data_IF_552641377169
#
_entry.id   IF_552641377169
#
_cell.length_a   1.000
_cell.length_b   1.000
_cell.length_c   1.000
_cell.angle_alpha   90.00
_cell.angle_beta   90.00
_cell.angle_gamma   90.00
#
_symmetry.space_group_name_H-M   'P 1'
#
loop_
_entity.id
_entity.type
_entity.pdbx_description
1 polymer ?
#
# COMPACT_ATOMS: atom_id res chain seq x y z
N UNK A 1 -15.02 3.36 -6.45
CA UNK A 1 -15.14 1.99 -6.81
C UNK A 1 -13.37 1.16 -6.24
N UNK A 2 -13.84 0.59 -5.07
CA UNK A 2 -11.95 0.31 -4.22
C UNK A 2 -11.35 -0.76 -5.49
N UNK A 3 -12.13 -2.16 -6.12
CA UNK A 3 -11.76 -2.75 -6.69
C UNK A 3 -11.03 -2.28 -8.31
N UNK A 4 -11.92 -1.54 -8.49
CA UNK A 4 -11.22 -0.71 -10.25
C UNK A 4 -10.58 -0.39 -9.78
N UNK A 5 -9.97 0.42 -8.80
CA UNK A 5 -8.73 1.53 -8.69
C UNK A 5 -7.84 0.61 -8.49
N UNK A 6 -7.73 -0.36 -7.38
CA UNK A 6 -6.30 -1.34 -7.61
C UNK A 6 -6.45 -1.79 -8.41
N UNK A 7 -7.23 -2.48 -9.28
CA UNK A 7 -7.07 -3.38 -10.33
C UNK A 7 -6.58 -2.35 -11.84
N UNK A 8 -6.98 -0.78 -11.61
CA UNK A 8 -6.15 -0.08 -12.63
C UNK A 8 -4.63 -0.09 -12.22
N UNK A 9 -4.35 0.50 -10.95
CA UNK A 9 -2.93 0.21 -10.58
C UNK A 9 -2.01 -0.85 -10.49
N UNK A 10 -2.57 -1.93 -10.75
CA UNK A 10 -1.94 -2.53 -11.07
C UNK A 10 -1.74 -3.16 -12.34
N UNK A 11 -2.35 -2.50 -13.27
CA UNK A 11 -2.26 -3.03 -14.68
C UNK A 11 -1.46 -1.81 -15.05
N UNK A 12 -1.40 -0.86 -14.41
CA UNK A 12 -0.65 0.27 -14.68
C UNK A 12 0.96 0.00 -14.15
N UNK A 13 1.24 -0.93 -13.37
CA UNK A 13 2.31 -1.20 -12.94
C UNK A 13 2.96 -2.51 -12.87
N UNK A 14 2.27 -3.12 -13.78
CA UNK A 14 2.53 -4.58 -14.06
C UNK A 14 4.23 -4.43 -15.43
N UNK A 15 4.17 -3.16 -16.06
CA UNK A 15 5.37 -3.46 -16.85
C UNK A 15 6.58 -2.99 -16.41
N UNK A 16 6.60 -2.75 -14.91
CA UNK A 16 7.72 -2.20 -14.19
C UNK A 16 7.77 -3.16 -13.27
N UNK A 17 7.46 -4.97 -13.50
CA UNK A 17 7.70 -5.40 -12.16
C UNK A 17 8.70 -6.72 -13.27
N UNK A 18 9.93 -6.95 -12.43
CA UNK A 18 11.10 -7.48 -12.87
C UNK A 18 10.68 -9.08 -13.32
N UNK A 19 11.95 -9.87 -13.74
CA UNK A 19 11.39 -11.23 -14.14
C UNK A 19 11.60 -12.16 -12.93
N UNK A 20 10.69 -12.86 -12.31
CA UNK A 20 10.53 -13.22 -11.80
C UNK A 20 10.21 -13.01 -9.88
N UNK A 21 9.11 -11.87 -10.39
CA UNK A 21 8.42 -11.18 -9.66
C UNK A 21 6.86 -11.61 -9.77
N UNK A 22 6.47 -11.65 -8.92
CA UNK A 22 4.97 -11.44 -9.41
C UNK A 22 4.22 -10.22 -8.89
N UNK A 23 3.10 -9.24 -9.34
CA UNK A 23 2.68 -8.85 -8.79
C UNK A 23 0.88 -9.08 -8.81
N UNK A 24 0.49 -9.02 -7.60
CA UNK A 24 -1.11 -9.59 -7.48
C UNK A 24 -2.45 -8.75 -7.03
N UNK A 25 -3.10 -8.49 -7.16
CA UNK A 25 -4.04 -7.57 -6.45
C UNK A 25 -5.28 -9.41 -5.53
N UNK A 26 -5.52 -8.95 -4.28
CA UNK A 26 -6.40 -9.84 -3.69
C UNK A 26 -7.41 -9.21 -2.84
N UNK A 27 -8.46 -9.13 -4.02
CA UNK A 27 -9.96 -8.57 -3.80
C UNK A 27 -10.79 -9.14 -2.50
N UNK A 28 -10.94 -8.11 -1.72
CA UNK A 28 -11.46 -8.96 -0.42
C UNK A 28 -13.19 -9.23 -0.93
N UNK A 29 -13.86 -7.41 -1.40
CA UNK A 29 -15.21 -7.98 -1.52
C UNK A 29 -15.60 -7.56 -3.16
N UNK A 30 -16.70 -8.31 -3.19
CA UNK A 30 -17.11 -8.18 -4.68
C UNK A 30 -17.70 -6.67 -5.00
N UNK A 31 -17.61 -6.12 -4.36
CA UNK A 31 -17.95 -4.49 -4.58
C UNK A 31 -17.25 -3.85 -3.01
N UNK A 32 -16.87 -2.79 -3.06
CA UNK A 32 -16.50 -1.93 -2.07
C UNK A 32 -16.44 -0.20 -2.78
N UNK A 33 -17.30 0.93 -2.61
CA UNK A 33 -16.64 1.64 -2.52
C UNK A 33 -17.09 2.89 -1.35
N UNK A 34 -16.00 3.95 -1.56
CA UNK A 34 -15.42 4.63 -0.38
C UNK A 34 -16.02 6.16 -1.07
N UNK A 35 -15.63 6.85 -0.02
CA UNK A 35 -15.98 8.61 -0.63
C UNK A 35 -14.52 8.87 -0.32
N UNK A 36 -13.73 9.06 -1.43
CA UNK A 36 -12.16 9.31 -1.67
C UNK A 36 -12.01 10.36 -2.50
N UNK A 37 -10.70 11.11 -2.19
CA UNK A 37 -9.86 10.96 -3.23
C UNK A 37 -9.22 10.16 -4.04
N UNK A 38 -9.27 10.21 -5.43
CA UNK A 38 -9.09 8.95 -5.82
C UNK A 38 -7.40 9.05 -6.58
N UNK A 39 -7.12 10.23 -6.40
CA UNK A 39 -5.91 10.34 -6.69
C UNK A 39 -5.14 10.51 -5.73
N UNK A 40 -5.38 11.06 -4.34
CA UNK A 40 -4.48 10.45 -3.10
C UNK A 40 -4.25 9.40 -2.70
N UNK A 41 -5.50 8.52 -2.87
CA UNK A 41 -5.80 6.99 -2.86
C UNK A 41 -4.65 6.35 -3.68
N UNK A 42 -4.61 6.22 -5.05
CA UNK A 42 -3.70 5.99 -5.77
C UNK A 42 -1.92 6.10 -5.46
N UNK A 43 -1.94 7.80 -5.32
CA UNK A 43 -0.83 7.85 -4.71
C UNK A 43 0.05 7.29 -3.91
N UNK A 44 -0.92 6.89 -2.52
CA UNK A 44 -0.46 5.99 -1.75
C UNK A 44 0.14 4.94 -2.20
N UNK A 45 -1.11 3.66 -2.38
CA UNK A 45 -0.82 2.37 -2.93
C UNK A 45 0.70 2.31 -4.03
N UNK A 46 0.53 2.88 -5.10
CA UNK A 46 1.58 3.25 -5.84
C UNK A 46 2.76 3.75 -5.34
N UNK A 47 2.96 4.55 -4.71
CA UNK A 47 4.06 4.63 -3.13
C UNK A 47 4.32 2.96 -3.08
N UNK A 48 3.59 2.59 -2.35
CA UNK A 48 4.05 1.49 -1.75
C UNK A 48 4.19 0.41 -2.65
N UNK A 49 3.71 0.05 -3.74
CA UNK A 49 3.81 -0.92 -4.35
C UNK A 49 5.64 -0.53 -5.15
N UNK A 50 6.00 1.01 -5.65
CA UNK A 50 6.91 1.13 -6.16
C UNK A 50 7.89 1.08 -4.79
N UNK A 51 7.87 1.20 -3.64
CA UNK A 51 9.12 0.59 -2.96
C UNK A 51 8.94 -0.50 -2.82
N UNK A 52 7.94 -1.47 -2.91
CA UNK A 52 8.40 -3.16 -2.75
C UNK A 52 8.84 -3.53 -3.84
N UNK A 53 8.92 -2.87 -5.04
CA UNK A 53 9.57 -3.25 -6.41
C UNK A 53 10.93 -3.10 -5.97
N UNK A 54 11.17 -2.42 -5.39
CA UNK A 54 12.76 -1.51 -5.22
C UNK A 54 13.46 -2.87 -4.27
N UNK A 55 12.77 -3.38 -3.61
CA UNK A 55 13.32 -4.25 -2.19
C UNK A 55 12.87 -5.68 -2.94
N UNK A 56 11.99 -5.97 -3.55
CA UNK A 56 12.03 -7.10 -4.01
C UNK A 56 12.78 -8.16 -5.59
N UNK A 57 13.29 -9.01 -5.04
CA UNK A 57 14.06 -9.44 -6.64
C UNK A 57 13.55 -10.74 -6.82
N UNK A 58 12.94 -11.21 -6.24
CA UNK A 58 12.29 -12.26 -6.59
C UNK A 58 10.85 -12.78 -5.74
N UNK A 59 9.97 -13.49 -6.07
CA UNK A 59 8.84 -13.64 -5.07
C UNK A 59 7.49 -12.65 -5.87
N UNK A 60 7.21 -12.46 -4.38
CA UNK A 60 5.77 -11.51 -4.96
C UNK A 60 5.36 -10.24 -3.86
N UNK A 61 4.74 -9.91 -5.01
CA UNK A 61 4.09 -8.33 -4.41
C UNK A 61 2.37 -8.41 -4.25
N UNK A 62 1.93 -8.17 -2.71
CA UNK A 62 0.31 -8.32 -2.84
C UNK A 62 -0.52 -6.64 -2.86
N UNK A 63 -0.76 -6.62 -3.64
CA UNK A 63 -1.72 -5.64 -3.17
C UNK A 63 -3.59 -5.99 -2.94
N UNK A 64 -3.80 -6.03 -1.32
CA UNK A 64 -5.12 -6.23 -1.19
C UNK A 64 -5.72 -5.18 -0.20
N UNK A 65 -6.98 -5.23 0.33
CA UNK A 65 -7.63 -5.10 1.83
C UNK A 65 -8.53 -5.49 2.06
N UNK A 66 -8.85 -5.32 3.46
CA UNK A 66 -9.87 -5.90 4.45
C UNK A 66 -10.77 -5.08 5.15
N UNK A 67 -11.76 -5.24 5.21
CA UNK A 67 -12.66 -4.44 6.44
C UNK A 67 -11.93 -4.78 7.49
N UNK A 68 -12.21 -3.86 8.27
CA UNK A 68 -11.74 -4.24 10.00
C UNK A 68 -13.04 -3.95 10.73
N UNK A 69 -13.28 -4.13 12.06
CA UNK A 69 -14.65 -3.88 12.73
C UNK A 69 -14.54 -2.86 13.03
N UNK A 70 -13.73 -2.11 13.14
CA UNK A 70 -13.43 -0.30 13.84
C UNK A 70 -14.35 0.67 12.25
N UNK A 71 -14.90 0.07 11.64
CA UNK A 71 -14.95 0.78 10.66
C UNK A 71 -14.28 1.79 9.40
N UNK A 72 -13.17 0.41 9.77
CA UNK A 72 -12.00 1.28 8.37
C UNK A 72 -11.76 0.26 7.54
N UNK A 73 -11.33 0.71 6.26
CA UNK A 73 -10.83 -0.61 5.64
C UNK A 73 -9.05 -0.59 5.46
N UNK A 74 -8.61 -1.37 5.65
CA UNK A 74 -7.00 -1.60 5.91
C UNK A 74 -6.86 -2.10 4.39
N UNK A 75 -6.13 -1.11 3.81
CA UNK A 75 -4.91 -1.63 2.86
C UNK A 75 -3.71 -2.31 2.76
N UNK A 76 -2.83 -3.16 2.07
CA UNK A 76 -1.82 -3.54 2.48
C UNK A 76 -1.15 -3.32 1.13
N UNK A 77 0.57 -3.77 1.29
CA UNK A 77 0.87 -3.85 -0.07
C UNK A 77 2.20 -5.05 0.87
N UNK A 78 1.70 -6.15 0.48
CA UNK A 78 3.26 -7.35 1.36
C UNK A 78 3.93 -7.27 -0.05
N UNK A 79 5.41 -7.88 0.35
CA UNK A 79 6.42 -8.45 -0.24
C UNK A 79 7.23 -9.34 0.19
N UNK A 80 7.60 -10.30 -0.53
CA UNK A 80 8.45 -11.20 0.19
C UNK A 80 10.20 -10.60 -0.29
N UNK A 81 10.08 -9.14 0.10
CA UNK A 81 11.61 -8.91 0.08
C UNK A 81 12.59 -9.33 0.57
N UNK A 82 13.52 -8.30 0.86
CA UNK A 82 14.73 -8.36 1.91
C UNK A 82 14.29 -7.92 3.62
N UNK A 83 12.64 -7.51 3.37
CA UNK A 83 12.31 -6.86 4.74
C UNK A 83 13.17 -5.91 5.34
N UNK A 84 13.07 -5.21 6.44
CA UNK A 84 13.51 -3.81 6.84
C UNK A 84 14.62 -4.21 8.46
N UNK A 85 15.27 -3.88 8.52
CA UNK A 85 15.91 -4.14 9.66
C UNK A 85 15.33 -2.94 10.75
N UNK A 86 15.45 -3.94 11.72
CA UNK A 86 14.53 -3.43 13.54
C UNK A 86 14.67 -1.93 13.81
N UNK A 87 16.15 -1.46 13.55
CA UNK A 87 16.50 -0.12 13.79
C UNK A 87 16.03 0.71 13.09
N UNK A 88 15.41 0.80 11.82
CA UNK A 88 14.79 1.62 10.75
C UNK A 88 13.39 1.24 10.83
N UNK A 89 12.88 0.22 11.61
CA UNK A 89 11.25 0.29 11.25
C UNK A 89 10.58 1.86 11.81
N UNK A 90 11.11 2.13 12.97
CA UNK A 90 10.22 3.05 13.30
C UNK A 90 11.24 4.82 12.95
N UNK A 91 11.61 4.66 11.97
CA UNK A 91 11.86 5.91 10.83
C UNK A 91 11.85 5.53 9.77
N UNK A 92 10.64 4.51 9.05
CA UNK A 92 10.88 4.68 7.78
C UNK A 92 9.89 5.46 7.27
N UNK A 93 8.93 6.05 8.20
CA UNK A 93 8.34 7.46 7.22
C UNK A 93 9.06 8.51 7.48
N UNK A 94 9.97 8.80 8.30
CA UNK A 94 10.49 9.78 8.32
C UNK A 94 11.00 10.18 6.90
N UNK A 95 11.30 11.50 6.82
CA UNK A 95 12.00 12.10 5.45
C UNK A 95 13.35 12.03 5.32
N UNK A 96 13.80 11.59 4.50
CA UNK A 96 15.10 11.64 3.99
C UNK A 96 15.62 9.99 4.35
N UNK A 97 14.82 9.32 4.91
CA UNK A 97 15.39 7.91 5.84
C UNK A 97 15.44 6.98 3.89
N UNK A 98 16.92 6.24 3.62
CA UNK A 98 16.88 5.58 3.14
C UNK A 98 16.76 3.56 3.62
N UNK A 99 15.88 2.94 3.38
CA UNK A 99 16.16 1.54 3.91
C UNK A 99 17.19 0.83 3.57
N UNK A 100 17.75 0.89 2.20
CA UNK A 100 18.69 0.36 1.71
C UNK A 100 19.47 1.87 0.77
N UNK A 101 20.94 1.75 1.48
CA UNK A 101 21.74 2.36 0.48
C UNK A 101 22.00 2.45 -0.61
N UNK A 102 21.97 0.79 -1.28
CA UNK A 102 22.04 0.54 -2.78
C UNK A 102 20.92 0.82 -3.48
N UNK A 103 19.98 1.35 -3.23
CA UNK A 103 18.51 1.70 -4.05
C UNK A 103 18.52 2.99 -4.03
N UNK A 104 18.34 3.59 -5.05
CA UNK A 104 18.09 4.65 -5.47
C UNK A 104 16.58 5.34 -5.03
N UNK A 105 16.78 6.30 -4.72
CA UNK A 105 15.07 7.42 -4.09
C UNK A 105 15.65 8.79 -2.62
N UNK A 106 14.71 9.02 -2.70
CA UNK A 106 14.90 11.08 -2.15
C UNK A 106 14.56 10.82 -0.84
N UNK A 107 14.25 9.38 -0.86
CA UNK A 107 13.76 8.86 0.70
C UNK A 107 12.33 9.39 1.40
N UNK A 108 11.54 10.36 0.16
CA UNK A 108 10.51 10.87 0.74
C UNK A 108 9.18 10.36 0.02
N UNK A 109 9.05 9.57 -0.55
CA UNK A 109 7.50 8.81 -0.97
C UNK A 109 6.75 8.17 0.40
N UNK A 110 7.74 7.24 1.27
CA UNK A 110 6.70 7.06 3.11
C UNK A 110 6.52 7.93 3.47
N UNK A 111 7.34 9.19 3.48
CA UNK A 111 6.78 10.43 4.70
C UNK A 111 5.50 11.39 4.26
N UNK A 112 5.59 11.13 3.01
CA UNK A 112 4.48 11.88 1.44
C UNK A 112 3.13 11.05 1.98
N UNK A 113 3.45 9.63 1.75
CA UNK A 113 2.54 8.45 2.24
C UNK A 113 1.67 8.92 3.80
N UNK A 114 2.40 9.29 4.74
CA UNK A 114 2.37 9.13 5.77
C UNK A 114 1.10 10.19 5.97
N UNK A 115 1.86 11.44 5.68
CA UNK A 115 1.01 12.72 5.68
C UNK A 115 -0.14 13.29 4.75
N UNK A 116 -0.12 12.14 3.91
CA UNK A 116 -1.38 12.09 3.46
C UNK A 116 -2.37 11.21 3.72
N UNK A 117 -1.92 9.84 3.86
CA UNK A 117 -2.78 8.86 5.03
C UNK A 117 -3.42 9.81 6.25
N UNK A 118 -2.74 10.59 7.10
CA UNK A 118 -2.81 11.40 7.97
C UNK A 118 -3.71 12.29 7.75
N UNK A 119 -4.00 13.14 6.38
CA UNK A 119 -5.24 14.11 6.09
C UNK A 119 -6.65 13.17 5.90
N UNK A 120 -6.28 12.01 5.56
CA UNK A 120 -7.47 11.67 5.37
C UNK A 120 -8.13 11.14 6.20
N UNK A 121 -7.72 10.57 7.18
CA UNK A 121 -8.31 10.43 8.60
C UNK A 121 -7.81 9.13 9.08
N UNK A 122 -6.83 8.68 8.15
CA UNK A 122 -6.35 7.16 8.41
C UNK A 122 -5.17 6.91 9.47
N UNK A 123 -4.56 6.06 9.56
CA UNK A 123 -2.94 5.65 10.00
C UNK A 123 -2.74 4.83 9.23
N UNK A 124 -1.50 4.76 9.31
CA UNK A 124 -0.32 4.37 8.31
C UNK A 124 1.18 3.30 9.20
N UNK A 125 0.94 2.08 8.45
CA UNK A 125 2.47 1.29 9.95
C UNK A 125 3.20 0.31 8.47
N UNK A 126 3.83 0.10 9.18
CA UNK A 126 4.39 -1.54 8.79
C UNK A 126 4.79 -2.66 9.41
N UNK A 127 4.65 -3.75 8.77
CA UNK A 127 5.08 -4.37 9.60
C UNK A 127 6.44 -6.01 8.99
N UNK A 128 7.28 -5.99 9.25
CA UNK A 128 8.58 -6.09 8.63
C UNK A 128 9.51 -7.32 9.14
N UNK A 129 9.61 -8.62 8.90
CA UNK A 129 10.73 -9.59 9.48
C UNK A 129 12.34 -9.41 8.44
N UNK A 130 13.47 -8.85 8.81
CA UNK A 130 14.88 -8.84 7.89
C UNK A 130 14.86 -10.36 7.38
N UNK A 131 14.71 -10.34 6.14
CA UNK A 131 15.23 -11.67 5.07
C UNK A 131 13.84 -12.14 4.86
N UNK A 132 12.53 -12.03 5.26
CA UNK A 132 11.52 -12.50 4.81
C UNK A 132 10.61 -11.52 3.97
N UNK A 133 10.62 -10.52 4.30
CA UNK A 133 9.51 -9.22 3.20
C UNK A 133 9.04 -8.36 4.28
N UNK A 134 8.46 -7.65 3.93
CA UNK A 134 7.57 -6.44 4.30
C UNK A 134 6.01 -6.37 3.85
N UNK A 135 5.24 -6.00 4.97
CA UNK A 135 3.81 -5.33 4.80
C UNK A 135 3.63 -3.88 5.40
N UNK A 136 3.59 -2.83 4.48
CA UNK A 136 2.67 -1.68 4.43
C UNK A 136 1.92 -1.13 4.41
N UNK A 137 1.05 -0.71 5.44
CA UNK A 137 -0.19 -0.93 5.19
C UNK A 137 -1.00 1.05 5.44
N UNK A 138 -1.93 1.01 5.38
CA UNK A 138 -2.79 2.50 6.12
C UNK A 138 -4.26 2.34 5.63
N UNK A 139 -4.92 3.11 6.63
CA UNK A 139 -6.64 2.42 7.12
C UNK A 139 -6.97 3.76 6.35
N UNK A 140 -8.53 3.39 5.59
CA UNK A 140 -9.04 4.40 5.53
C UNK A 140 -10.62 4.55 6.26
N UNK A 141 -11.16 5.26 6.53
CA UNK A 141 -12.56 5.45 6.82
C UNK A 141 -13.64 4.66 6.24
N UNK A 142 -14.18 3.80 6.34
CA UNK A 142 -15.05 3.07 5.61
C UNK A 142 -16.70 3.38 6.47
N UNK A 143 -17.47 3.87 5.80
CA UNK A 143 -18.92 3.80 6.25
C UNK A 143 -19.37 2.90 4.86
N UNK A 144 -20.07 1.89 5.13
CA UNK A 144 -21.12 1.08 4.40
C UNK A 144 -21.75 1.59 3.58
N UNK A 145 -22.30 2.07 2.32
CA UNK A 145 -22.84 3.16 2.03
C UNK A 145 -23.84 2.58 1.90
N UNK A 146 -25.14 2.57 2.92
CA UNK A 146 -26.05 1.60 2.47
C UNK A 146 -27.19 2.74 1.38
N UNK A 147 -27.15 3.96 1.14
CA UNK A 147 -27.19 4.88 0.25
C UNK A 147 -26.78 4.27 -1.17
N UNK A 148 -25.86 3.70 -1.31
CA UNK A 148 -25.24 2.94 -2.32
C UNK A 148 -25.90 1.48 -2.69
N UNK A 149 -26.62 1.01 -1.65
CA UNK A 149 -27.32 -0.20 -1.98
C UNK A 149 -28.89 0.38 -2.51
N UNK A 150 -29.42 1.49 -2.14
CA UNK A 150 -30.66 1.53 -2.06
C UNK A 150 -30.55 3.33 -3.72
N UNK A 151 -29.22 3.78 -3.36
CA UNK A 151 -29.20 4.43 -4.45
C UNK A 151 -29.05 4.21 -5.69
N UNK A 152 -29.04 4.81 -4.94
CA UNK A 152 -29.10 4.37 -6.15
C UNK A 152 -28.73 5.43 -6.94
#
# INVERSE_FOLDING_TARGET
DVNLLCGEIIRSLRMKVPAGVELVFEKCLPECHVWADKNRLNQVISNFINNALKFTFSGSITLGYYRQTDGYLRFYVRDTGMGIPKNKIKTVFDRFVKLNSFVHGTGLGLSICKSLVEQMGGTIGVESEEGEGSCFWFTYPYQEIAGSILVP
#
